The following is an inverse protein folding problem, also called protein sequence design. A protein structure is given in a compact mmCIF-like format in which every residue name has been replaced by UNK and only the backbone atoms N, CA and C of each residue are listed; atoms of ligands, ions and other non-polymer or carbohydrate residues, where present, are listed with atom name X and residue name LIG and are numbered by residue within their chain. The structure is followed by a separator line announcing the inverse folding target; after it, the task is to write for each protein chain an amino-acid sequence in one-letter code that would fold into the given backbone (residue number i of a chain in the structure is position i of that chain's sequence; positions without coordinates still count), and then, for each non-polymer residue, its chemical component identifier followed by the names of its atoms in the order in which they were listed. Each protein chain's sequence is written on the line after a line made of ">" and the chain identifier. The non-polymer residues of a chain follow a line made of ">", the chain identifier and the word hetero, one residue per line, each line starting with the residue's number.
data_IF_862403555153
#
_entry.id   IF_862403555153
#
_cell.length_a   1.000
_cell.length_b   1.000
_cell.length_c   1.000
_cell.angle_alpha   90.00
_cell.angle_beta   90.00
_cell.angle_gamma   90.00
#
_symmetry.space_group_name_H-M   'P 1'
#
loop_
_entity.id
_entity.type
_entity.pdbx_description
1 polymer ?
#
# COMPACT_ATOMS: atom_id res chain seq x y z
N UNK A 1 -38.64 -1.33 9.58
CA UNK A 1 -38.42 -0.82 8.54
C UNK A 1 -37.09 -1.25 7.61
N UNK A 2 -37.41 -1.57 6.74
CA UNK A 2 -36.09 -2.07 5.58
C UNK A 2 -35.31 -0.97 5.33
N UNK A 3 -34.32 -1.60 5.25
CA UNK A 3 -33.71 -0.77 4.30
C UNK A 3 -33.29 -2.15 3.19
N UNK A 4 -33.70 -2.67 1.61
CA UNK A 4 -34.06 -3.50 1.10
C UNK A 4 -33.23 -3.02 -0.23
N UNK A 5 -32.35 -2.55 -0.07
CA UNK A 5 -31.35 -2.13 -1.60
C UNK A 5 -30.12 -1.65 -1.01
N UNK A 6 -29.12 -2.28 -0.68
CA UNK A 6 -27.54 -2.18 -0.49
C UNK A 6 -26.98 -3.62 -1.22
N UNK A 7 -27.29 -3.24 -2.34
CA UNK A 7 -26.35 -4.08 -3.40
C UNK A 7 -25.44 -3.15 -4.18
N UNK A 8 -24.17 -3.11 -4.11
CA UNK A 8 -23.32 -2.16 -4.12
C UNK A 8 -23.11 -1.23 -2.97
N UNK A 9 -21.61 -1.17 -2.36
CA UNK A 9 -20.21 -1.37 -3.09
C UNK A 9 -19.57 -2.14 -2.10
N UNK A 10 -18.72 -2.62 -2.39
CA UNK A 10 -17.47 -3.73 -2.04
C UNK A 10 -16.60 -2.26 -1.28
N UNK A 11 -16.15 -3.10 -0.25
CA UNK A 11 -15.09 -2.08 0.39
C UNK A 11 -14.27 -0.93 0.13
N UNK A 12 -15.29 -0.01 0.96
CA UNK A 12 -14.82 1.67 0.63
C UNK A 12 -14.31 2.09 2.44
N UNK A 13 -13.16 1.87 2.65
CA UNK A 13 -12.98 2.41 3.97
C UNK A 13 -13.58 3.50 4.39
N UNK A 14 -14.01 3.80 5.18
CA UNK A 14 -14.26 5.52 5.77
C UNK A 14 -13.03 6.36 5.14
N UNK A 15 -13.44 7.92 5.02
CA UNK A 15 -12.45 8.57 4.96
C UNK A 15 -11.66 8.79 6.05
N UNK A 16 -12.21 8.66 7.30
CA UNK A 16 -11.79 8.90 9.55
C UNK A 16 -10.42 7.62 8.57
N UNK A 17 -11.45 6.42 8.75
CA UNK A 17 -10.42 5.42 8.77
C UNK A 17 -9.22 5.05 7.78
N UNK A 18 -9.18 5.99 7.12
CA UNK A 18 -8.07 5.78 5.64
C UNK A 18 -7.30 7.37 6.36
N UNK A 19 -7.34 8.16 6.93
CA UNK A 19 -6.51 9.04 7.61
C UNK A 19 -6.07 8.18 8.48
N UNK A 20 -6.73 7.68 10.14
CA UNK A 20 -6.18 6.89 10.62
C UNK A 20 -5.23 6.11 10.01
N UNK A 21 -5.25 5.17 9.40
CA UNK A 21 -4.21 4.60 8.93
C UNK A 21 -3.03 5.19 8.46
N UNK A 22 -3.49 6.28 7.65
CA UNK A 22 -2.26 7.24 7.18
C UNK A 22 -1.37 7.79 8.49
N UNK A 23 -1.89 8.18 8.69
CA UNK A 23 -1.25 8.70 10.17
C UNK A 23 -0.43 7.61 10.98
N UNK A 24 -0.71 6.42 11.42
CA UNK A 24 -0.19 5.21 11.79
C UNK A 24 0.71 5.03 11.26
N UNK A 25 0.50 4.29 9.42
CA UNK A 25 1.55 4.07 8.82
C UNK A 25 2.92 5.11 8.44
N UNK A 26 2.29 6.80 8.55
CA UNK A 26 3.66 7.25 8.38
C UNK A 26 4.48 7.31 9.56
N UNK A 27 4.03 7.57 10.78
CA UNK A 27 4.42 7.23 12.12
C UNK A 27 5.36 6.17 11.94
N UNK A 28 5.00 4.78 11.38
CA UNK A 28 5.79 3.38 11.63
C UNK A 28 6.80 3.06 10.45
N UNK A 29 6.36 3.97 9.57
CA UNK A 29 7.54 3.88 8.12
C UNK A 29 8.66 4.21 8.57
N UNK A 30 9.77 3.55 8.39
CA UNK A 30 11.31 4.24 9.16
C UNK A 30 11.47 4.87 7.90
N UNK A 31 11.78 3.60 6.93
CA UNK A 31 12.79 3.83 5.51
C UNK A 31 11.34 3.31 4.62
N UNK A 32 11.86 3.60 3.12
CA UNK A 32 11.25 3.11 2.46
C UNK A 32 12.34 3.41 0.74
N UNK A 33 12.67 2.23 -0.14
CA UNK A 33 13.46 1.97 -1.34
C UNK A 33 13.21 1.18 -1.81
N UNK A 34 13.97 1.36 -3.15
CA UNK A 34 13.13 0.93 -4.57
C UNK A 34 14.40 -0.36 -4.86
N UNK A 35 14.03 -1.75 -4.98
CA UNK A 35 14.89 -2.45 -5.43
C UNK A 35 14.65 -2.79 -6.66
N UNK A 36 16.01 -2.59 -7.22
CA UNK A 36 15.99 -3.43 -9.02
C UNK A 36 16.54 -4.88 -8.96
N UNK A 37 15.51 -5.95 -9.30
CA UNK A 37 16.03 -7.19 -9.76
C UNK A 37 15.69 -7.92 -10.69
N UNK A 38 16.69 -9.21 -10.79
CA UNK A 38 16.62 -10.21 -12.04
C UNK A 38 15.64 -10.76 -11.56
N UNK A 39 14.05 -11.32 -12.34
CA UNK A 39 13.37 -12.01 -11.78
C UNK A 39 13.58 -13.47 -12.44
N UNK A 40 13.35 -14.82 -12.73
CA UNK A 40 13.52 -15.88 -12.75
C UNK A 40 13.27 -15.57 -14.09
N UNK A 41 12.75 -15.06 -15.09
CA UNK A 41 12.37 -15.19 -16.44
C UNK A 41 13.79 -14.18 -16.85
N UNK A 42 14.76 -14.03 -16.63
CA UNK A 42 15.37 -12.89 -16.59
C UNK A 42 15.59 -11.29 -17.15
N UNK A 43 14.25 -11.21 -16.69
CA UNK A 43 13.80 -9.75 -16.56
C UNK A 43 14.17 -8.91 -15.50
N UNK A 44 14.23 -7.18 -15.74
CA UNK A 44 14.41 -6.13 -15.04
C UNK A 44 13.48 -6.25 -14.45
N UNK A 45 12.87 -6.44 -13.00
CA UNK A 45 11.96 -6.01 -12.01
C UNK A 45 11.99 -4.99 -11.28
N UNK A 46 11.09 -4.34 -10.34
CA UNK A 46 11.28 -3.77 -8.99
C UNK A 46 10.23 -3.51 -7.73
N UNK A 47 10.97 -3.82 -7.31
CA UNK A 47 9.61 -3.59 -5.93
C UNK A 47 10.03 -2.22 -4.79
N UNK A 48 9.39 -1.84 -4.27
CA UNK A 48 9.25 -1.09 -2.55
C UNK A 48 9.59 -2.32 -1.71
N UNK A 49 10.93 -2.00 -0.94
CA UNK A 49 10.83 -2.46 0.44
C UNK A 49 10.22 -1.32 1.36
N UNK A 50 9.43 -1.17 2.16
CA UNK A 50 9.02 -0.18 3.08
C UNK A 50 9.90 -1.18 4.48
N UNK A 51 10.50 -0.56 5.43
CA UNK A 51 11.00 -0.86 6.47
C UNK A 51 10.35 -0.27 7.72
N UNK A 52 9.43 -1.58 8.22
CA UNK A 52 8.42 -0.84 9.97
C UNK A 52 9.72 -1.04 11.25
N UNK A 53 9.28 -1.14 11.86
CA UNK A 53 9.51 -1.23 13.16
C UNK A 53 9.97 -2.99 13.33
N UNK A 54 9.16 -3.45 13.19
CA UNK A 54 9.03 -5.09 13.28
C UNK A 54 9.61 -6.33 12.33
N UNK A 55 9.18 -5.25 10.87
CA UNK A 55 9.14 -5.80 10.02
C UNK A 55 9.87 -5.21 8.45
N UNK A 56 9.56 -6.47 7.43
CA UNK A 56 10.00 -5.24 6.25
C UNK A 56 8.50 -5.92 5.23
N UNK A 57 7.92 -4.84 4.65
CA UNK A 57 7.15 -5.06 3.41
C UNK A 57 7.59 -5.01 2.15
N UNK A 58 7.43 -5.76 1.22
CA UNK A 58 7.70 -5.70 -0.28
C UNK A 58 6.62 -5.20 -1.58
N UNK A 59 6.45 -4.44 -1.68
CA UNK A 59 5.32 -4.19 -2.44
C UNK A 59 5.75 -3.73 -4.00
N UNK A 60 5.46 -4.80 -4.84
CA UNK A 60 5.86 -5.00 -5.84
C UNK A 60 3.91 -4.04 -6.75
N UNK A 61 4.52 -4.07 -8.13
CA UNK A 61 3.82 -2.92 -9.21
C UNK A 61 3.40 -1.86 -8.44
N UNK A 62 4.13 -0.88 -7.96
CA UNK A 62 4.10 0.03 -7.61
C UNK A 62 4.92 1.30 -9.12
N UNK A 63 4.37 2.46 -9.06
CA UNK A 63 5.25 3.43 -9.84
C UNK A 63 6.41 3.88 -8.91
N UNK A 64 7.69 3.39 -9.45
CA UNK A 64 8.99 3.88 -8.77
C UNK A 64 9.34 5.28 -9.78
N UNK A 65 8.73 5.68 -10.41
CA UNK A 65 9.30 6.92 -10.81
C UNK A 65 8.70 8.24 -10.38
N UNK A 66 8.20 8.02 -9.71
CA UNK A 66 7.35 9.60 -8.98
C UNK A 66 7.31 8.68 -7.46
N UNK A 67 7.72 8.28 -7.01
CA UNK A 67 7.34 7.29 -5.24
C UNK A 67 7.62 8.33 -4.33
N UNK A 68 6.68 8.45 -3.86
CA UNK A 68 6.62 9.09 -2.35
C UNK A 68 5.96 8.44 -1.36
N UNK A 69 6.58 8.47 0.10
CA UNK A 69 6.21 7.93 1.48
C UNK A 69 4.06 8.36 1.26
N UNK A 70 3.88 9.13 0.74
CA UNK A 70 2.55 9.18 0.60
C UNK A 70 1.74 8.21 -0.42
N UNK A 71 2.42 7.72 -1.58
CA UNK A 71 2.23 6.83 -2.51
C UNK A 71 2.15 5.39 -1.87
N UNK A 72 3.48 5.20 -1.23
CA UNK A 72 3.86 4.09 -0.52
C UNK A 72 2.63 3.45 0.12
N UNK A 73 2.05 4.31 1.09
CA UNK A 73 1.46 4.57 2.00
C UNK A 73 -0.25 4.11 1.42
N UNK A 74 -0.58 4.83 0.56
CA UNK A 74 -2.07 4.92 -0.42
C UNK A 74 -1.91 3.13 -0.79
N UNK A 75 -0.66 2.85 -1.40
CA UNK A 75 -0.47 1.63 -1.91
C UNK A 75 -0.58 0.33 -0.68
N UNK A 76 -0.01 0.71 -0.03
CA UNK A 76 -0.33 -0.29 1.23
C UNK A 76 -1.56 -0.88 1.73
N UNK A 77 -2.13 0.40 1.94
CA UNK A 77 -3.78 0.58 2.60
C UNK A 77 -4.68 -0.48 1.32
N UNK A 78 -4.61 0.36 -0.42
CA UNK A 78 -5.24 -0.15 -1.61
C UNK A 78 -5.10 -2.02 -1.45
N UNK A 79 -4.06 -2.45 -1.15
CA UNK A 79 -3.56 -3.59 -1.32
C UNK A 79 -4.06 -4.45 -0.19
N UNK A 80 -4.22 -3.74 0.54
CA UNK A 80 -4.42 -4.60 1.99
C UNK A 80 -6.26 -4.65 1.99
N UNK A 81 -6.88 -3.50 1.39
CA UNK A 81 -8.22 -3.99 1.13
C UNK A 81 -9.26 -5.22 -0.17
N UNK A 82 -8.32 -5.79 -0.73
CA UNK A 82 -8.67 -6.73 -1.62
C UNK A 82 -8.78 -8.07 -0.71
#
# INVERSE_FOLDING_TARGET
>A
MGCPNCRCNKNKISEEEYNELKEYLQEEIKDYKVIDYINSDNKGDRFVEVEFEDYILELENIDTEDLTLDKVIDNIIKNNMV
#
